data_IF_918819583223
#
_entry.id   IF_918819583223
#
_cell.length_a   1.000
_cell.length_b   1.000
_cell.length_c   1.000
_cell.angle_alpha   90.00
_cell.angle_beta   90.00
_cell.angle_gamma   90.00
#
_symmetry.space_group_name_H-M   'P 1'
#
loop_
_entity.id
_entity.type
_entity.pdbx_description
1 polymer ?
#
# COMPACT_ATOMS: atom_id res chain seq x y z
N UNK A 1 27.78 -1.05 33.12
CA UNK A 1 27.21 -1.18 32.50
C UNK A 1 25.94 0.36 33.10
N UNK A 2 25.56 1.13 32.19
CA UNK A 2 24.25 1.98 32.82
C UNK A 2 23.40 1.45 33.07
N UNK A 3 22.68 0.99 33.28
CA UNK A 3 21.23 0.04 33.83
C UNK A 3 20.13 0.63 33.53
N UNK A 4 20.39 2.14 33.38
CA UNK A 4 18.84 3.05 32.70
C UNK A 4 19.09 2.75 31.66
N UNK A 5 20.18 2.70 30.87
CA UNK A 5 20.35 2.31 29.34
C UNK A 5 19.61 1.45 28.69
N UNK A 6 20.58 0.28 29.74
CA UNK A 6 19.85 -1.25 29.34
C UNK A 6 18.36 -1.67 29.19
N UNK A 7 17.24 -0.51 30.40
CA UNK A 7 16.00 -0.56 30.53
C UNK A 7 15.29 0.03 29.05
N UNK A 8 15.59 1.73 29.23
CA UNK A 8 15.37 1.94 27.95
C UNK A 8 15.56 1.18 26.32
N UNK A 9 16.65 0.59 26.40
CA UNK A 9 16.72 -0.28 25.38
C UNK A 9 15.65 -1.88 25.11
N UNK A 10 15.77 -2.20 26.14
CA UNK A 10 14.87 -3.20 26.63
C UNK A 10 13.17 -2.65 26.23
N UNK A 11 12.85 -1.64 26.68
CA UNK A 11 11.49 -1.17 26.63
C UNK A 11 11.08 -0.86 25.07
N UNK A 12 12.15 0.46 24.57
CA UNK A 12 11.84 0.50 22.60
C UNK A 12 11.73 -1.24 21.90
N UNK A 13 12.60 -2.59 22.68
CA UNK A 13 12.69 -3.71 21.88
C UNK A 13 11.25 -4.23 22.03
N UNK A 14 10.57 -4.27 23.01
CA UNK A 14 9.25 -4.23 23.87
C UNK A 14 8.35 -3.54 22.65
N UNK A 15 8.43 -2.47 22.49
CA UNK A 15 7.76 -2.10 21.68
C UNK A 15 7.69 -2.31 20.00
N UNK A 16 8.81 -2.12 19.79
CA UNK A 16 8.86 -2.58 18.28
C UNK A 16 8.35 -3.98 17.85
N UNK A 17 8.11 -5.12 18.83
CA UNK A 17 8.08 -5.73 19.05
C UNK A 17 6.21 -6.39 18.65
N UNK A 18 5.76 -4.94 19.46
CA UNK A 18 4.36 -4.93 19.28
C UNK A 18 3.80 -4.71 18.33
N UNK A 19 4.72 -3.58 17.48
CA UNK A 19 4.07 -2.84 16.54
C UNK A 19 4.36 -3.40 15.12
N UNK A 20 5.00 -4.50 15.19
CA UNK A 20 5.43 -5.58 14.34
C UNK A 20 4.56 -6.61 14.17
N UNK A 21 3.96 -6.89 15.34
CA UNK A 21 2.56 -7.96 15.56
C UNK A 21 1.30 -7.02 15.38
N UNK A 22 1.02 -6.17 15.55
CA UNK A 22 0.27 -4.80 15.13
C UNK A 22 -0.29 -4.79 13.50
N UNK A 23 1.33 -4.21 13.03
CA UNK A 23 1.67 -4.37 11.44
C UNK A 23 0.89 -5.47 10.66
N UNK A 24 1.37 -7.17 11.25
CA UNK A 24 0.80 -8.28 10.63
C UNK A 24 -1.07 -8.40 10.86
N UNK A 25 -0.87 -7.77 11.89
CA UNK A 25 -2.59 -8.03 11.96
C UNK A 25 -3.29 -7.40 11.14
N UNK A 26 -2.49 -6.54 10.80
CA UNK A 26 -3.24 -4.87 10.20
C UNK A 26 -3.23 -4.85 8.56
N UNK A 27 -1.90 -5.96 8.24
CA UNK A 27 -2.49 -6.21 6.80
C UNK A 27 -3.11 -7.56 6.59
N UNK A 28 -2.86 -8.39 7.69
CA UNK A 28 -3.83 -9.21 7.37
C UNK A 28 -5.21 -8.73 7.38
N UNK A 29 -5.91 -8.12 8.02
CA UNK A 29 -7.16 -7.32 7.76
C UNK A 29 -7.31 -6.67 6.15
N UNK A 30 -6.65 -5.94 6.24
CA UNK A 30 -6.29 -5.19 4.96
C UNK A 30 -6.75 -6.11 3.39
N UNK A 31 -6.19 -7.16 3.92
CA UNK A 31 -6.43 -8.84 2.75
C UNK A 31 -7.32 -8.98 2.84
N UNK A 32 -8.08 -9.19 3.88
CA UNK A 32 -9.67 -9.72 3.93
C UNK A 32 -10.30 -8.94 3.78
N UNK A 33 -10.40 -7.30 3.94
CA UNK A 33 -11.23 -6.15 3.53
C UNK A 33 -11.10 -6.80 2.12
N UNK A 34 -9.92 -6.62 1.29
CA UNK A 34 -9.88 -6.45 -0.24
C UNK A 34 -10.50 -7.51 -0.77
N UNK A 35 -10.80 -8.75 0.00
CA UNK A 35 -10.92 -10.34 -0.65
C UNK A 35 -12.67 -10.07 -0.70
N UNK A 36 -12.84 -9.31 0.21
CA UNK A 36 -14.40 -8.90 0.50
C UNK A 36 -15.11 -7.98 -0.84
N UNK A 37 -14.06 -7.16 -0.96
CA UNK A 37 -14.43 -6.22 -1.96
C UNK A 37 -14.75 -6.71 -3.11
N UNK A 38 -13.51 -7.40 -3.68
CA UNK A 38 -12.88 -8.01 -5.21
C UNK A 38 -14.74 -9.51 -5.66
N UNK A 39 -14.89 -9.75 -4.12
CA UNK A 39 -16.12 -10.53 -4.20
C UNK A 39 -17.11 -10.14 -4.33
N UNK A 40 -17.40 -8.94 -3.91
CA UNK A 40 -18.89 -7.87 -3.98
C UNK A 40 -18.72 -7.41 -5.25
N UNK A 41 -17.57 -7.32 -6.13
CA UNK A 41 -17.13 -6.65 -7.37
C UNK A 41 -17.86 -5.01 -6.90
N UNK A 42 -17.04 -4.27 -5.66
CA UNK A 42 -17.47 -3.15 -5.13
C UNK A 42 -16.21 -2.51 -5.11
N UNK A 43 -16.12 -1.86 -5.74
CA UNK A 43 -14.84 -0.67 -6.20
C UNK A 43 -14.42 0.12 -4.60
N UNK A 44 -15.95 0.89 -4.04
CA UNK A 44 -15.99 1.44 -3.01
C UNK A 44 -17.20 1.37 -2.33
N UNK A 45 -17.23 1.43 -0.78
CA UNK A 45 -18.04 1.13 0.13
C UNK A 45 -17.47 2.32 1.52
N UNK A 46 -19.03 2.41 1.57
CA UNK A 46 -19.18 3.51 2.59
C UNK A 46 -19.12 2.58 3.96
N UNK A 47 -18.88 3.00 5.04
CA UNK A 47 -18.92 2.39 6.13
C UNK A 47 -19.32 2.92 7.02
N UNK A 48 -19.86 2.89 8.68
CA UNK A 48 -20.01 3.90 9.79
C UNK A 48 -18.59 3.93 10.12
N UNK A 49 -17.82 3.52 10.24
CA UNK A 49 -16.18 3.55 10.34
C UNK A 49 -15.40 4.56 9.53
N UNK A 50 -15.90 4.56 7.93
CA UNK A 50 -15.10 5.34 7.00
C UNK A 50 -15.46 5.27 6.03
N UNK A 51 -14.39 5.43 4.49
CA UNK A 51 -14.75 4.87 3.32
C UNK A 51 -13.76 4.02 3.24
N UNK A 52 -13.87 2.88 2.32
CA UNK A 52 -13.46 2.09 2.05
C UNK A 52 -13.14 2.14 0.38
N UNK A 53 -11.54 2.29 -0.38
CA UNK A 53 -11.91 2.15 -1.81
C UNK A 53 -10.37 1.35 -2.37
N UNK A 54 -10.74 0.39 -3.20
CA UNK A 54 -10.16 -0.27 -3.80
C UNK A 54 -10.12 0.18 -5.60
N UNK A 55 -8.75 0.79 -6.00
CA UNK A 55 -8.27 1.43 -6.56
C UNK A 55 -7.14 0.96 -7.44
N UNK A 56 -7.83 0.40 -8.97
CA UNK A 56 -6.97 0.09 -9.87
C UNK A 56 -5.32 1.20 -10.08
N UNK A 57 -4.54 1.00 -10.13
CA UNK A 57 -3.43 2.05 -10.14
C UNK A 57 -2.82 1.74 -11.24
N UNK A 58 -2.63 2.30 -12.39
CA UNK A 58 -1.94 2.00 -13.40
C UNK A 58 -0.75 2.67 -13.40
N UNK A 59 0.49 2.14 -12.98
CA UNK A 59 1.89 2.99 -13.11
C UNK A 59 2.68 2.54 -14.21
N UNK A 60 3.30 3.83 -15.12
CA UNK A 60 4.09 3.69 -15.95
C UNK A 60 5.60 4.13 -15.64
N UNK A 61 6.62 3.57 -15.72
CA UNK A 61 7.64 3.64 -14.69
C UNK A 61 8.58 5.10 -15.71
N UNK A 62 8.27 5.45 -16.94
CA UNK A 62 8.41 6.02 -17.83
C UNK A 62 8.70 7.37 -17.28
N UNK A 63 8.93 8.12 -16.73
CA UNK A 63 8.70 9.34 -16.60
C UNK A 63 9.23 10.32 -17.86
N UNK A 64 8.60 10.09 -18.92
CA UNK A 64 9.05 11.45 -20.16
C UNK A 64 7.61 11.79 -20.39
N UNK A 65 6.69 12.75 -20.15
CA UNK A 65 6.20 13.49 -20.71
C UNK A 65 6.30 13.99 -22.19
N UNK A 66 7.64 14.40 -22.16
CA UNK A 66 8.75 14.99 -23.11
C UNK A 66 8.64 13.77 -24.49
N UNK A 67 9.87 12.85 -23.87
CA UNK A 67 9.94 11.78 -25.03
C UNK A 67 8.49 11.10 -25.34
N UNK A 68 7.22 10.87 -24.95
CA UNK A 68 6.05 10.81 -25.02
C UNK A 68 5.20 11.58 -26.49
N UNK A 69 6.06 12.94 -26.06
CA UNK A 69 5.48 13.64 -27.36
C UNK A 69 6.08 14.09 -28.41
N UNK A 70 7.24 13.77 -28.03
CA UNK A 70 8.37 13.54 -29.23
C UNK A 70 8.67 12.23 -30.19
N UNK A 71 8.66 11.35 -29.47
CA UNK A 71 8.97 9.74 -30.14
C UNK A 71 7.41 9.36 -29.56
N UNK A 72 6.18 8.87 -30.04
CA UNK A 72 4.60 8.30 -29.39
C UNK A 72 5.10 6.87 -29.78
N UNK A 73 5.85 6.78 -30.94
CA UNK A 73 5.77 5.14 -31.70
C UNK A 73 6.83 4.13 -31.05
N UNK A 74 8.09 4.67 -30.83
CA UNK A 74 9.08 4.28 -30.03
C UNK A 74 8.17 4.24 -28.89
N UNK A 75 8.06 5.08 -27.16
CA UNK A 75 7.38 4.74 -26.32
C UNK A 75 6.40 4.05 -26.51
N UNK A 76 5.28 3.37 -26.90
CA UNK A 76 4.44 2.76 -27.29
C UNK A 76 5.40 1.27 -26.68
N UNK A 77 6.52 1.10 -27.38
CA UNK A 77 7.66 -0.27 -27.49
C UNK A 77 8.27 -0.79 -26.17
N UNK A 78 8.32 0.62 -25.58
CA UNK A 78 9.36 0.70 -24.19
C UNK A 78 8.91 0.62 -23.02
N UNK A 79 7.30 1.35 -23.10
CA UNK A 79 6.61 1.60 -21.87
C UNK A 79 5.84 0.33 -21.37
N UNK A 80 6.12 -0.79 -20.29
CA UNK A 80 5.50 -1.31 -19.40
C UNK A 80 4.67 -0.76 -18.41
N UNK A 81 3.32 -1.02 -18.92
CA UNK A 81 2.15 -0.60 -17.81
C UNK A 81 1.81 -1.90 -17.02
N UNK A 82 2.32 -1.57 -15.61
CA UNK A 82 2.02 -2.22 -14.46
C UNK A 82 0.88 -1.37 -13.92
N UNK A 83 -0.05 -2.54 -13.59
CA UNK A 83 -1.26 -2.39 -12.92
C UNK A 83 -1.14 -3.37 -11.82
N UNK A 84 -1.49 -2.11 -10.53
CA UNK A 84 -1.59 -2.85 -9.17
C UNK A 84 -2.92 -2.21 -8.40
N UNK A 85 -3.63 -2.95 -7.55
CA UNK A 85 -4.78 -2.28 -6.85
C UNK A 85 -4.10 -1.68 -5.52
N UNK A 86 -4.42 -0.44 -5.67
CA UNK A 86 -4.22 -0.14 -4.24
C UNK A 86 -5.58 0.04 -3.29
N UNK A 87 -5.80 -0.45 -1.98
CA UNK A 87 -6.53 -0.22 -0.61
C UNK A 87 -6.76 0.96 -0.51
N UNK A 88 -7.11 1.85 -0.42
CA UNK A 88 -7.48 3.28 0.47
C UNK A 88 -8.30 3.23 1.85
N UNK A 89 -8.40 3.81 2.77
CA UNK A 89 -9.04 3.89 3.73
C UNK A 89 -9.09 5.30 4.36
N UNK A 90 -10.21 5.84 4.59
CA UNK A 90 -10.48 7.50 4.38
C UNK A 90 -11.37 7.75 5.67
#
# INVERSE_FOLDING_TARGET
EDEDFTQLVAQAKALQEQLSEIEEKFEALKKQIRERLETSALTRVRTRAGVVELKLIESERFDTKRFKAEHAELAKQYIKTTTYTQLKLL
#
